data_IF_292209301167
#
_entry.id   IF_292209301167
#
_cell.length_a   1.000
_cell.length_b   1.000
_cell.length_c   1.000
_cell.angle_alpha   90.00
_cell.angle_beta   90.00
_cell.angle_gamma   90.00
#
_symmetry.space_group_name_H-M   'P 1'
#
loop_
_entity.id
_entity.type
_entity.pdbx_description
1 polymer ?
#
# COMPACT_ATOMS: atom_id res chain seq x y z
N UNK A 1 -22.93 -0.61 18.32
CA UNK A 1 -21.39 -1.41 18.79
C UNK A 1 -22.02 -2.53 17.77
N UNK A 2 -21.26 -2.77 16.25
CA UNK A 2 -21.58 -3.27 15.90
C UNK A 2 -20.29 -4.25 15.46
N UNK A 3 -20.08 -5.66 15.56
CA UNK A 3 -19.27 -6.59 15.12
C UNK A 3 -19.07 -6.86 13.56
N UNK A 4 -17.99 -6.83 12.75
CA UNK A 4 -17.91 -7.86 11.59
C UNK A 4 -17.59 -8.55 11.62
N UNK A 5 -17.86 -9.66 11.85
CA UNK A 5 -17.86 -11.45 11.32
C UNK A 5 -17.18 -11.67 10.58
N UNK A 6 -15.99 -12.13 10.06
CA UNK A 6 -15.49 -12.64 9.01
C UNK A 6 -15.73 -14.23 8.73
N UNK A 7 -16.63 -15.20 8.09
CA UNK A 7 -16.25 -16.60 8.00
C UNK A 7 -16.43 -16.56 6.60
N UNK A 8 -15.73 -17.78 6.52
CA UNK A 8 -15.28 -18.32 4.53
C UNK A 8 -16.26 -19.06 4.45
N UNK A 9 -15.71 -19.09 2.89
CA UNK A 9 -16.54 -20.53 2.33
C UNK A 9 -15.70 -20.60 1.09
N UNK A 10 -15.79 -22.04 0.87
CA UNK A 10 -14.93 -22.73 -0.16
C UNK A 10 -16.42 -22.98 -1.16
N UNK A 11 -16.35 -23.72 -2.23
CA UNK A 11 -17.45 -23.83 -3.41
C UNK A 11 -17.23 -23.82 -4.71
N UNK A 12 -16.45 -24.83 -5.66
CA UNK A 12 -16.32 -24.70 -7.14
C UNK A 12 -17.80 -24.32 -8.11
N UNK A 13 -17.78 -24.58 -9.19
CA UNK A 13 -18.01 -24.97 -9.93
C UNK A 13 -17.47 -24.57 -11.72
N UNK A 14 -17.23 -25.52 -12.71
CA UNK A 14 -16.51 -25.69 -13.79
C UNK A 14 -18.12 -25.56 -14.95
N UNK A 15 -17.75 -24.45 -16.07
CA UNK A 15 -18.46 -24.65 -16.73
C UNK A 15 -18.09 -23.64 -18.16
N UNK A 16 -17.57 -23.92 -19.35
CA UNK A 16 -16.95 -23.25 -20.27
C UNK A 16 -17.62 -22.84 -20.99
N UNK A 17 -18.25 -21.80 -21.71
CA UNK A 17 -18.23 -21.27 -22.90
C UNK A 17 -17.83 -19.59 -23.03
N UNK A 18 -17.07 -19.09 -23.94
CA UNK A 18 -17.04 -17.56 -23.93
C UNK A 18 -17.89 -16.30 -24.28
N UNK A 19 -16.75 -15.70 -24.09
CA UNK A 19 -17.78 -14.01 -24.21
C UNK A 19 -18.64 -13.22 -23.30
N UNK A 20 -17.35 -12.32 -22.29
CA UNK A 20 -17.62 -11.05 -21.86
C UNK A 20 -16.09 -11.07 -21.85
N UNK A 21 -15.62 -9.99 -22.65
CA UNK A 21 -14.24 -9.43 -22.46
C UNK A 21 -14.26 -8.89 -21.07
N UNK A 22 -13.49 -9.12 -20.30
CA UNK A 22 -13.31 -8.43 -18.53
C UNK A 22 -11.81 -7.63 -18.94
N UNK A 23 -12.35 -6.87 -19.94
CA UNK A 23 -11.21 -6.07 -19.83
C UNK A 23 -11.06 -5.05 -18.34
N UNK A 24 -9.98 -6.07 -17.68
CA UNK A 24 -9.51 -6.05 -17.07
C UNK A 24 -8.79 -5.44 -17.03
N UNK A 25 -8.67 -3.80 -16.32
CA UNK A 25 -7.28 -2.91 -16.48
C UNK A 25 -6.27 -3.40 -15.47
N UNK A 26 -5.43 -3.74 -16.30
CA UNK A 26 -4.04 -4.39 -15.62
C UNK A 26 -3.05 -3.25 -14.85
N UNK A 27 -2.46 -3.53 -13.97
CA UNK A 27 -1.51 -2.63 -13.66
C UNK A 27 -0.50 -2.49 -14.22
N UNK A 28 0.24 -1.02 -14.68
CA UNK A 28 0.53 -0.58 -15.99
C UNK A 28 1.58 0.81 -15.08
N UNK A 29 3.02 1.16 -16.17
CA UNK A 29 3.55 2.11 -15.30
C UNK A 29 2.91 3.45 -15.28
N UNK A 30 1.74 3.51 -15.44
CA UNK A 30 1.40 4.83 -15.54
C UNK A 30 0.52 4.60 -14.01
N UNK A 31 0.03 3.33 -13.05
CA UNK A 31 -0.79 3.61 -12.37
C UNK A 31 0.54 3.44 -11.11
N UNK A 32 1.38 2.96 -11.54
CA UNK A 32 2.66 2.89 -10.39
C UNK A 32 3.47 4.30 -10.02
N UNK A 33 3.64 4.92 -11.09
CA UNK A 33 4.14 6.39 -10.97
C UNK A 33 3.46 7.35 -10.31
N UNK A 34 1.97 7.40 -10.84
CA UNK A 34 1.01 8.18 -10.41
C UNK A 34 0.71 8.09 -8.49
N UNK A 35 0.72 6.94 -8.44
CA UNK A 35 0.37 6.37 -7.33
C UNK A 35 1.41 6.43 -6.23
N UNK A 36 3.01 6.49 -7.06
CA UNK A 36 3.82 7.26 -6.35
C UNK A 36 4.34 8.56 -6.15
N UNK A 37 3.68 9.04 -7.08
CA UNK A 37 4.33 10.37 -7.32
C UNK A 37 3.44 11.03 -6.25
N UNK A 38 2.45 10.84 -6.16
CA UNK A 38 1.13 10.62 -4.95
C UNK A 38 1.61 10.85 -3.42
N UNK A 39 2.16 9.70 -3.79
CA UNK A 39 2.87 9.76 -2.30
C UNK A 39 3.76 9.78 -1.67
N UNK A 40 4.77 10.27 -2.29
CA UNK A 40 5.91 10.76 -2.44
C UNK A 40 6.32 12.14 -1.29
N UNK A 41 5.80 13.23 -1.67
CA UNK A 41 5.59 13.89 -0.38
C UNK A 41 5.53 13.20 1.17
N UNK A 42 4.32 12.83 1.14
CA UNK A 42 3.61 12.06 2.82
C UNK A 42 5.07 11.04 2.80
N UNK A 43 5.44 10.26 2.58
CA UNK A 43 6.95 9.30 2.86
C UNK A 43 8.16 10.21 3.06
N UNK A 44 8.02 11.76 2.46
CA UNK A 44 9.53 12.34 2.85
C UNK A 44 8.86 12.73 3.67
N UNK A 45 7.75 13.39 4.15
CA UNK A 45 7.51 14.20 5.39
C UNK A 45 7.24 13.31 6.63
N UNK A 46 7.34 12.03 6.85
CA UNK A 46 7.25 10.89 7.49
C UNK A 46 8.74 10.52 8.24
N UNK A 47 9.57 10.46 6.84
CA UNK A 47 10.61 10.40 6.94
C UNK A 47 11.52 11.38 7.74
N UNK A 48 11.36 12.86 7.13
CA UNK A 48 12.56 13.83 8.11
C UNK A 48 11.84 14.31 9.27
N UNK A 49 10.22 14.18 9.64
CA UNK A 49 10.12 14.99 10.61
C UNK A 49 9.17 13.97 11.85
N UNK A 50 10.35 14.01 12.62
CA UNK A 50 9.69 13.33 14.18
C UNK A 50 8.32 13.65 14.59
N UNK A 51 7.95 14.85 14.45
CA UNK A 51 6.40 15.55 14.80
C UNK A 51 5.51 15.06 13.91
N UNK A 52 5.83 14.90 12.62
CA UNK A 52 4.78 14.67 11.87
C UNK A 52 4.72 12.96 11.86
N UNK A 53 6.02 12.16 12.03
CA UNK A 53 5.50 11.36 12.47
C UNK A 53 4.69 10.60 13.72
N UNK A 54 5.02 11.29 14.86
CA UNK A 54 4.15 11.13 15.60
C UNK A 54 2.93 11.82 15.63
N UNK A 55 2.37 12.35 15.09
CA UNK A 55 1.03 13.05 14.87
C UNK A 55 0.24 11.96 13.89
N UNK A 56 0.79 11.68 12.93
CA UNK A 56 0.52 10.76 12.25
C UNK A 56 -0.16 8.71 12.76
N UNK A 57 1.12 8.66 13.32
CA UNK A 57 0.79 6.99 14.14
C UNK A 57 -0.54 7.46 15.12
N UNK A 58 -0.33 8.85 15.92
CA UNK A 58 -1.54 9.09 17.14
C UNK A 58 -2.56 8.91 16.44
N UNK A 59 -2.70 9.79 15.37
CA UNK A 59 -4.06 9.60 14.31
C UNK A 59 -4.51 8.15 13.86
N UNK A 60 -3.80 7.83 13.10
CA UNK A 60 -3.98 6.33 12.79
C UNK A 60 -4.23 5.22 13.95
N UNK A 61 -3.56 5.09 15.23
CA UNK A 61 -3.85 4.60 16.36
C UNK A 61 -5.16 4.78 17.16
N UNK A 62 -5.52 6.06 17.26
CA UNK A 62 -6.79 6.94 17.23
C UNK A 62 -7.84 6.29 16.66
N UNK A 63 -7.92 5.78 14.83
CA UNK A 63 -8.69 6.03 14.20
C UNK A 63 -9.37 7.25 13.82
N UNK A 64 -8.82 7.92 13.70
CA UNK A 64 -9.17 9.44 13.43
C UNK A 64 -8.96 9.88 12.29
N UNK A 65 -9.92 9.92 11.64
CA UNK A 65 -9.69 9.47 10.08
C UNK A 65 -9.42 11.25 9.52
N UNK A 66 -10.47 12.18 10.42
CA UNK A 66 -10.39 13.85 9.63
C UNK A 66 -9.57 14.37 10.23
N UNK A 67 -8.47 13.97 11.08
CA UNK A 67 -7.17 14.13 11.54
C UNK A 67 -6.10 13.45 10.79
N UNK A 68 -6.09 12.60 10.59
CA UNK A 68 -5.27 11.93 9.22
C UNK A 68 -5.53 12.92 7.96
N UNK A 69 -6.92 13.01 7.42
CA UNK A 69 -6.72 13.60 6.61
C UNK A 69 -6.38 14.61 6.21
N UNK A 70 -6.22 15.74 7.33
CA UNK A 70 -5.82 17.03 7.92
C UNK A 70 -4.12 17.23 7.58
N UNK A 71 -3.36 16.34 8.20
CA UNK A 71 -2.21 16.00 8.15
C UNK A 71 -1.70 15.70 6.65
N UNK A 72 -2.44 14.48 6.10
CA UNK A 72 -2.39 13.97 4.54
C UNK A 72 -2.17 15.59 3.48
N UNK A 73 -3.57 16.12 3.74
CA UNK A 73 -3.47 17.39 3.27
C UNK A 73 -2.43 18.91 3.10
N UNK A 74 -1.58 18.58 4.07
CA UNK A 74 -0.91 19.50 4.77
C UNK A 74 0.62 19.26 4.29
N UNK A 75 0.82 17.66 3.49
CA UNK A 75 1.92 17.28 2.59
C UNK A 75 1.71 16.96 1.54
N UNK A 76 0.94 16.36 1.45
CA UNK A 76 0.26 15.58 0.04
C UNK A 76 -1.42 15.77 -0.56
N UNK A 77 -1.17 17.14 -0.91
CA UNK A 77 -2.62 17.49 -0.84
C UNK A 77 -3.27 16.98 -1.92
N UNK A 78 -2.65 16.45 -3.40
CA UNK A 78 -3.16 15.20 -4.01
C UNK A 78 -3.65 14.63 -3.51
N UNK A 79 -3.00 13.58 -2.87
CA UNK A 79 -3.39 12.28 -2.39
C UNK A 79 -4.54 12.15 -1.14
N UNK A 80 -4.43 13.29 -0.50
CA UNK A 80 -4.96 13.63 1.28
C UNK A 80 -6.80 14.14 -0.09
N UNK A 81 -7.30 14.20 -1.52
CA UNK A 81 -8.32 14.24 -2.44
C UNK A 81 -8.84 12.57 -2.71
N UNK A 82 -8.01 11.87 -2.13
CA UNK A 82 -8.80 10.41 -2.37
C UNK A 82 -9.35 9.85 -1.52
N UNK A 83 -9.31 8.68 -1.36
CA UNK A 83 -9.66 7.98 -0.53
C UNK A 83 -8.98 7.57 0.82
N UNK A 84 -8.94 7.14 1.70
CA UNK A 84 -8.06 7.23 3.21
C UNK A 84 -8.92 6.02 4.17
N UNK A 85 -8.25 5.25 4.72
CA UNK A 85 -8.34 4.78 5.53
C UNK A 85 -7.57 4.44 6.39
N UNK A 86 -8.18 3.53 7.73
CA UNK A 86 -7.31 3.12 8.89
C UNK A 86 -8.14 2.67 9.88
N UNK A 87 -7.46 0.99 10.17
CA UNK A 87 -7.96 0.05 11.04
C UNK A 87 -7.58 0.38 13.00
N UNK A 88 -6.58 1.38 12.84
CA UNK A 88 -5.90 1.39 14.18
C UNK A 88 -4.61 0.74 14.34
N UNK A 89 -3.79 0.15 13.10
CA UNK A 89 -2.78 -1.10 13.16
C UNK A 89 -2.45 -0.17 11.99
N UNK A 90 -2.66 0.58 11.05
CA UNK A 90 -2.03 0.79 9.95
C UNK A 90 -2.94 1.97 9.01
N UNK A 91 -2.52 2.43 7.75
CA UNK A 91 -3.63 3.44 7.22
C UNK A 91 -3.53 2.71 5.57
N UNK A 92 -4.39 3.16 5.00
CA UNK A 92 -4.39 2.53 3.67
C UNK A 92 -4.89 4.03 2.92
N UNK A 93 -3.77 4.88 1.66
CA UNK A 93 -4.33 5.83 0.48
C UNK A 93 -4.32 5.50 -0.61
N UNK A 94 -5.88 5.39 -0.83
CA UNK A 94 -6.09 5.29 -2.21
C UNK A 94 -5.65 6.06 -3.46
N UNK A 95 -5.94 5.47 -4.66
CA UNK A 95 -5.65 6.48 -5.60
C UNK A 95 -5.95 6.06 -7.59
N UNK A 96 -7.22 6.93 -7.55
CA UNK A 96 -8.09 6.46 -8.45
C UNK A 96 -7.81 6.47 -9.69
N UNK A 97 -8.08 5.49 -10.65
CA UNK A 97 -8.22 5.24 -12.06
C UNK A 97 -9.39 4.82 -12.82
N UNK A 98 -9.77 5.39 -13.79
CA UNK A 98 -11.00 4.96 -14.21
C UNK A 98 -11.50 3.58 -14.26
N UNK A 99 -11.22 2.75 -14.23
CA UNK A 99 -11.48 1.58 -13.35
C UNK A 99 -10.81 0.59 -12.70
N UNK A 100 -10.02 0.99 -11.37
CA UNK A 100 -9.18 0.56 -10.92
C UNK A 100 -8.80 1.74 -10.26
N UNK A 101 -8.72 1.23 -8.08
CA UNK A 101 -8.34 1.49 -6.97
C UNK A 101 -7.00 0.89 -6.58
N UNK A 102 -5.98 1.87 -6.88
CA UNK A 102 -4.37 1.44 -6.39
C UNK A 102 -4.07 2.02 -5.28
N UNK A 103 -4.37 1.32 -4.13
CA UNK A 103 -4.18 1.73 -2.83
C UNK A 103 -2.63 0.98 -2.60
N UNK A 104 -2.09 2.46 -1.74
CA UNK A 104 -0.86 2.42 -0.79
C UNK A 104 -1.33 2.24 0.58
N UNK A 105 -0.28 1.43 1.65
CA UNK A 105 -0.85 1.30 3.14
C UNK A 105 0.93 1.14 3.43
N UNK A 106 0.66 1.18 4.81
CA UNK A 106 1.46 0.57 6.16
C UNK A 106 0.81 0.21 7.05
N UNK A 107 0.96 -1.32 7.13
CA UNK A 107 0.10 -1.82 8.75
C UNK A 107 0.85 -3.03 9.08
N UNK A 108 0.74 -3.29 10.61
CA UNK A 108 0.78 -4.05 11.13
C UNK A 108 0.13 -5.35 10.88
N UNK A 109 0.27 -6.82 10.08
CA UNK A 109 -0.53 -7.89 10.10
C UNK A 109 -1.65 -7.99 10.64
N UNK A 110 -2.98 -7.92 10.28
CA UNK A 110 -3.77 -7.98 11.40
C UNK A 110 -4.03 -9.83 12.17
N UNK A 111 -4.39 -9.54 13.64
CA UNK A 111 -4.96 -10.57 14.45
C UNK A 111 -3.75 -10.46 15.41
N UNK A 112 -2.42 -9.86 15.35
CA UNK A 112 -1.04 -9.62 15.89
C UNK A 112 -1.31 -8.63 17.12
N UNK A 113 -2.16 -7.56 16.81
CA UNK A 113 -2.20 -6.45 18.06
C UNK A 113 -3.54 -5.48 17.93
N UNK A 114 -3.77 -5.10 18.50
CA UNK A 114 -4.85 -3.70 18.28
C UNK A 114 -4.54 -2.06 18.70
N UNK A 115 -5.05 -1.37 17.96
CA UNK A 115 -4.52 -0.06 18.05
C UNK A 115 -3.46 0.67 18.61
N UNK A 116 -2.25 -0.20 17.71
CA UNK A 116 -0.44 0.30 17.82
C UNK A 116 -0.11 0.36 16.62
N UNK A 117 0.22 1.46 16.58
CA UNK A 117 1.47 1.93 15.68
C UNK A 117 2.64 2.66 15.58
N UNK A 118 3.66 2.39 15.14
CA UNK A 118 4.94 2.70 16.10
C UNK A 118 5.47 4.29 14.91
N UNK A 119 5.61 5.60 15.54
CA UNK A 119 6.01 6.04 14.87
C UNK A 119 7.49 6.31 14.61
N UNK A 120 8.49 5.40 14.89
CA UNK A 120 9.76 5.34 14.90
C UNK A 120 9.80 3.97 13.71
N UNK A 121 9.35 3.28 13.84
CA UNK A 121 8.87 2.05 12.47
C UNK A 121 8.86 2.74 11.52
N UNK A 122 7.50 3.56 11.50
CA UNK A 122 6.83 4.22 10.13
C UNK A 122 7.86 4.79 9.71
N UNK A 123 8.63 6.14 11.09
CA UNK A 123 9.48 6.52 9.98
C UNK A 123 10.90 5.49 9.83
N UNK A 124 11.14 4.77 10.27
CA UNK A 124 12.29 4.32 9.29
C UNK A 124 11.80 3.52 8.31
N UNK A 125 10.41 2.68 7.91
CA UNK A 125 9.88 2.02 6.82
C UNK A 125 9.95 3.44 6.00
N UNK A 126 9.55 4.80 6.39
CA UNK A 126 9.05 5.63 5.33
C UNK A 126 10.51 5.85 4.37
N UNK A 127 11.77 6.08 5.70
CA UNK A 127 13.06 6.39 4.33
C UNK A 127 13.31 5.18 3.91
N UNK A 128 13.20 3.44 4.36
CA UNK A 128 13.71 2.75 3.30
C UNK A 128 12.94 2.55 2.31
N UNK A 129 11.94 2.82 2.02
CA UNK A 129 11.25 2.87 0.85
C UNK A 129 11.16 4.51 0.01
N UNK A 130 11.83 5.43 0.55
CA UNK A 130 12.00 6.79 -0.27
C UNK A 130 12.18 6.46 -1.77
N UNK A 131 13.54 5.67 -2.15
CA UNK A 131 14.29 5.56 -3.14
C UNK A 131 13.39 4.79 -3.86
N UNK A 132 12.48 3.90 -3.82
CA UNK A 132 12.14 3.13 -4.42
C UNK A 132 10.61 4.06 -4.87
N UNK A 133 9.98 4.90 -4.22
CA UNK A 133 8.69 5.94 -4.36
C UNK A 133 9.49 6.75 -5.43
N UNK A 134 10.58 7.60 -5.41
CA UNK A 134 11.32 8.25 -6.14
C UNK A 134 11.58 7.67 -7.43
N UNK A 135 12.01 6.46 -7.35
CA UNK A 135 12.28 5.78 -8.50
C UNK A 135 11.08 5.15 -9.41
N UNK A 136 10.28 4.97 -9.10
CA UNK A 136 8.90 4.62 -9.32
C UNK A 136 7.99 5.62 -10.13
N UNK A 137 7.61 6.73 -9.51
CA UNK A 137 7.20 8.34 -9.82
C UNK A 137 8.28 8.88 -10.96
N UNK A 138 9.83 8.48 -10.71
CA UNK A 138 10.60 9.55 -12.17
C UNK A 138 10.75 8.32 -13.15
N UNK A 139 10.90 7.51 -12.69
CA UNK A 139 11.40 6.89 -14.11
C UNK A 139 10.34 5.45 -14.60
N UNK A 140 9.85 5.77 -15.65
CA UNK A 140 8.92 5.27 -16.51
C UNK A 140 8.96 4.05 -17.12
N UNK A 141 10.28 3.70 -16.95
CA UNK A 141 11.35 2.34 -17.45
C UNK A 141 11.12 1.50 -16.37
N UNK A 142 11.75 2.05 -14.93
CA UNK A 142 11.98 0.74 -14.26
C UNK A 142 10.01 0.44 -13.77
N UNK A 143 9.07 1.95 -13.86
CA UNK A 143 8.13 1.54 -13.71
C UNK A 143 6.95 0.14 -14.42
N UNK A 144 7.92 0.45 -15.60
CA UNK A 144 7.27 -0.35 -16.67
C UNK A 144 7.93 -1.60 -16.66
N UNK A 145 8.89 -2.17 -15.94
CA UNK A 145 9.54 -3.09 -15.97
C UNK A 145 9.25 -3.79 -14.43
N UNK A 146 8.85 -3.23 -13.35
CA UNK A 146 8.06 -3.72 -12.30
C UNK A 146 6.53 -4.02 -12.48
N UNK A 147 5.75 -3.27 -13.64
CA UNK A 147 4.42 -3.61 -13.14
C UNK A 147 4.12 -4.89 -14.36
N UNK A 148 5.04 -5.02 -15.55
CA UNK A 148 5.55 -6.32 -16.19
C UNK A 148 5.53 -7.53 -15.30
N UNK A 149 6.78 -7.25 -14.54
CA UNK A 149 7.26 -8.54 -13.30
C UNK A 149 6.32 -8.87 -12.54
N UNK A 150 5.06 -7.81 -11.96
CA UNK A 150 3.49 -7.95 -11.06
C UNK A 150 2.72 -8.65 -12.12
N UNK A 151 2.59 -8.22 -13.22
CA UNK A 151 1.51 -9.25 -14.04
C UNK A 151 1.61 -9.98 -14.28
N UNK A 152 3.11 -10.74 -14.97
CA UNK A 152 3.87 -12.34 -14.71
C UNK A 152 4.09 -12.67 -13.76
N UNK A 153 3.75 -12.67 -12.56
CA UNK A 153 3.80 -13.18 -11.73
C UNK A 153 5.74 -13.53 -11.12
N UNK A 154 6.43 -12.72 -11.43
CA UNK A 154 7.96 -12.77 -11.89
C UNK A 154 8.30 -12.54 -10.32
N UNK A 155 8.26 -13.34 -9.23
CA UNK A 155 8.60 -13.19 -7.85
C UNK A 155 10.49 -12.67 -7.91
N UNK A 156 11.21 -13.53 -8.54
CA UNK A 156 12.71 -13.06 -8.71
C UNK A 156 12.72 -11.99 -8.85
N UNK A 157 12.22 -11.38 -10.12
CA UNK A 157 12.14 -10.26 -10.81
C UNK A 157 11.56 -8.75 -9.92
N UNK A 158 10.38 -8.89 -9.30
CA UNK A 158 9.89 -8.40 -8.48
C UNK A 158 10.79 -7.94 -7.44
N UNK A 159 11.59 -8.91 -7.01
CA UNK A 159 12.71 -9.17 -5.23
C UNK A 159 13.69 -7.98 -5.78
N UNK A 160 14.21 -8.33 -6.98
CA UNK A 160 15.62 -7.67 -7.05
C UNK A 160 15.03 -6.51 -7.94
N UNK A 161 14.72 -5.48 -8.31
CA UNK A 161 13.97 -4.41 -8.46
C UNK A 161 13.41 -3.67 -7.09
N UNK A 162 12.62 -3.97 -6.23
CA UNK A 162 12.64 -3.82 -4.99
C UNK A 162 14.08 -3.44 -4.46
N UNK A 163 14.76 -4.60 -4.02
CA UNK A 163 15.90 -4.61 -3.20
C UNK A 163 16.79 -3.78 -3.56
N UNK A 164 16.84 -3.17 -5.18
CA UNK A 164 17.49 -2.65 -5.89
C UNK A 164 17.71 -1.13 -5.22
N UNK A 165 16.66 -0.64 -4.34
CA UNK A 165 16.22 0.46 -3.92
C UNK A 165 15.49 0.43 -2.69
N UNK A 166 15.67 -0.47 -2.21
CA UNK A 166 14.95 -0.64 -0.61
C UNK A 166 16.19 -1.64 0.57
N UNK A 167 17.77 -0.54 0.39
CA UNK A 167 18.78 -1.57 1.19
C UNK A 167 18.84 -2.01 2.47
N UNK A 168 17.41 -1.89 3.27
CA UNK A 168 17.60 -1.85 5.08
C UNK A 168 17.62 -3.51 4.70
N UNK A 169 18.24 -4.05 6.13
CA UNK A 169 18.53 -5.85 6.64
C UNK A 169 17.07 -5.92 6.99
N UNK A 170 16.40 -4.44 7.33
CA UNK A 170 15.05 -4.99 7.99
C UNK A 170 13.70 -5.45 7.36
N UNK A 171 13.87 -5.04 5.33
CA UNK A 171 13.30 -5.80 4.99
C UNK A 171 13.52 -7.43 4.26
N UNK A 172 12.41 -8.06 5.44
CA UNK A 172 12.74 -9.48 5.59
C UNK A 172 11.79 -10.34 4.06
N UNK A 173 10.92 -9.33 3.50
CA UNK A 173 10.43 -9.96 2.57
C UNK A 173 9.77 -9.19 1.33
N UNK A 174 9.92 -9.60 0.00
CA UNK A 174 9.30 -8.92 -0.91
C UNK A 174 7.95 -9.97 -1.88
N UNK A 175 6.78 -10.13 -1.68
CA UNK A 175 5.70 -10.79 -2.15
C UNK A 175 4.78 -9.89 -3.13
N UNK A 176 4.40 -10.66 -4.12
CA UNK A 176 3.07 -10.10 -5.52
C UNK A 176 2.14 -10.26 -4.43
N UNK A 177 0.90 -9.62 -4.62
CA UNK A 177 -0.27 -9.74 -3.70
C UNK A 177 -1.06 -8.72 -4.38
N UNK A 178 -2.07 -8.99 -4.90
CA UNK A 178 -3.36 -8.53 -5.49
C UNK A 178 -2.68 -6.74 -6.69
N UNK A 179 -2.28 -7.63 -7.66
CA UNK A 179 -1.39 -6.61 -8.22
C UNK A 179 -0.43 -5.78 -8.17
N UNK A 180 -0.06 -5.97 -7.02
CA UNK A 180 1.05 -5.28 -6.60
C UNK A 180 1.57 -6.11 -5.77
N UNK A 181 2.61 -5.27 -4.43
CA UNK A 181 3.89 -5.95 -4.03
C UNK A 181 3.51 -5.27 -2.55
N UNK A 182 3.96 -6.58 -1.58
CA UNK A 182 4.21 -6.05 -0.01
C UNK A 182 5.59 -6.35 0.38
N UNK A 183 5.70 -5.13 1.13
CA UNK A 183 7.16 -5.03 1.62
C UNK A 183 7.18 -5.33 2.83
N UNK A 184 7.75 -6.64 3.65
CA UNK A 184 7.27 -6.76 5.03
C UNK A 184 8.33 -6.86 6.00
N UNK A 185 8.83 -5.66 6.93
CA UNK A 185 9.74 -5.24 7.40
C UNK A 185 9.72 -5.88 9.27
N UNK A 186 10.75 -5.95 9.55
CA UNK A 186 11.12 -6.41 10.67
C UNK A 186 12.38 -5.49 11.29
N UNK A 187 12.12 -4.55 12.11
CA UNK A 187 13.01 -3.96 12.88
C UNK A 187 13.29 -4.42 14.16
N UNK A 188 14.73 -4.57 14.82
CA UNK A 188 14.93 -5.40 15.93
C UNK A 188 14.73 -4.56 17.52
N UNK A 189 13.88 -3.63 17.53
CA UNK A 189 13.29 -2.10 18.37
C UNK A 189 12.14 -2.10 18.07
N UNK A 190 11.12 -3.03 17.82
CA UNK A 190 10.33 -3.48 17.68
C UNK A 190 9.69 -4.55 17.97
N UNK A 191 8.90 -4.78 18.70
CA UNK A 191 7.73 -6.08 19.12
C UNK A 191 7.19 -6.60 17.08
N UNK A 192 6.41 -5.91 16.73
CA UNK A 192 5.73 -5.90 15.73
C UNK A 192 6.56 -6.18 14.15
N UNK A 193 6.34 -6.64 13.58
CA UNK A 193 6.41 -6.91 11.85
C UNK A 193 5.43 -5.85 11.50
N UNK A 194 6.10 -4.82 10.34
CA UNK A 194 4.71 -4.22 9.39
C UNK A 194 5.01 -4.58 7.96
N UNK A 195 3.83 -4.40 7.36
CA UNK A 195 3.95 -4.30 5.45
C UNK A 195 3.85 -2.61 5.66
N UNK A 196 5.00 -2.47 4.23
CA UNK A 196 4.52 -1.65 3.05
C UNK A 196 3.74 -2.32 1.98
N UNK A 197 2.29 -1.78 1.60
CA UNK A 197 1.33 -2.57 1.05
C UNK A 197 1.41 -1.41 -0.58
N UNK A 198 1.46 -1.85 -1.42
CA UNK A 198 1.19 -1.17 -3.30
C UNK A 198 0.04 -2.48 -3.29
N UNK A 199 -1.31 -1.93 -3.82
CA UNK A 199 -1.85 -3.18 -3.93
C UNK A 199 -3.38 -2.36 -4.85
N UNK A 200 -3.79 -3.36 -5.78
CA UNK A 200 -5.41 -3.07 -6.71
C UNK A 200 -6.09 -3.34 -5.94
N UNK A 201 -7.59 -2.74 -5.75
CA UNK A 201 -8.55 -3.05 -5.10
C UNK A 201 -9.17 -3.22 -6.52
N UNK A 202 -9.73 -4.72 -6.60
CA UNK A 202 -11.00 -4.79 -8.17
C UNK A 202 -12.11 -4.67 -7.55
N UNK A 203 -12.77 -3.48 -8.50
CA UNK A 203 -14.45 -3.05 -7.63
C UNK A 203 -14.71 -4.09 -8.09
N UNK A 204 -15.43 -5.08 -7.28
CA UNK A 204 -16.79 -5.91 -7.69
C UNK A 204 -17.69 -4.56 -7.55
N UNK A 205 -18.35 -4.93 -8.71
CA UNK A 205 -19.83 -4.00 -8.96
C UNK A 205 -20.30 -4.35 -7.79
N UNK A 206 -20.89 -3.77 -6.98
CA UNK A 206 -22.26 -4.08 -5.76
C UNK A 206 -23.30 -3.78 -6.92
N UNK A 207 -23.85 -5.16 -7.21
CA UNK A 207 -25.10 -5.44 -7.63
C UNK A 207 -25.83 -4.73 -6.59
N UNK A 208 -26.52 -3.44 -7.34
CA UNK A 208 -27.18 -3.15 -6.74
C UNK A 208 -28.49 -3.82 -6.16
N UNK A 209 -28.31 -4.24 -5.18
CA UNK A 209 -30.25 -5.12 -4.87
C UNK A 209 -31.09 -4.11 -4.21
#
# INVERSE_FOLDING_TARGET
MGRARWRGRSGGCECGCGCAGSNNFKINANVLQKTAASMLPFYSAVATSKRFATLWSRAVVTANLKWMEKLLASVAPHAARQGLGTNGIGYFVDVGFPRLVYTNGTTIPPGTVQFVFDPKVHQAIAQAVLPLYRRLACDRTFACKLAIAIRRGNRRLVNVLVRSRVHTAALKAVKIEDEGIALSFHYPFSKFKYRNLLFGERFFKRRRR
#
